data_IF_961402836435
#
_entry.id   IF_961402836435
#
_cell.length_a   1.000
_cell.length_b   1.000
_cell.length_c   1.000
_cell.angle_alpha   90.00
_cell.angle_beta   90.00
_cell.angle_gamma   90.00
#
_symmetry.space_group_name_H-M   'P 1'
#
loop_
_entity.id
_entity.type
_entity.pdbx_description
1 polymer ?
#
# COMPACT_ATOMS: atom_id res chain seq x y z
N UNK A 1 7.78 2.50 -7.44
CA UNK A 1 6.51 2.16 -6.98
C UNK A 1 5.79 2.13 -7.69
N UNK A 2 4.33 1.30 -8.38
CA UNK A 2 3.42 2.12 -8.73
C UNK A 2 3.26 3.61 -8.07
N UNK A 3 2.02 4.70 -8.78
CA UNK A 3 1.62 6.01 -8.51
C UNK A 3 1.68 5.37 -6.31
N UNK A 4 1.21 6.76 -5.68
CA UNK A 4 0.89 6.63 -4.59
C UNK A 4 -0.80 6.12 -4.98
N UNK A 5 -1.45 6.74 -5.84
CA UNK A 5 -2.73 6.90 -6.03
C UNK A 5 -2.94 5.38 -6.27
N UNK A 6 -2.42 4.55 -7.13
CA UNK A 6 -2.85 3.68 -7.51
C UNK A 6 -2.72 2.37 -5.86
N UNK A 7 -1.86 2.53 -5.05
CA UNK A 7 -1.84 2.05 -3.72
C UNK A 7 -3.41 2.23 -2.83
N UNK A 8 -3.24 3.70 -3.06
CA UNK A 8 -4.67 4.33 -2.62
C UNK A 8 -6.28 3.42 -2.99
N UNK A 9 -6.13 3.27 -3.93
CA UNK A 9 -6.94 2.47 -5.34
C UNK A 9 -7.13 1.27 -4.94
N UNK A 10 -5.70 0.76 -5.26
CA UNK A 10 -6.32 -1.29 -4.71
C UNK A 10 -6.64 -1.08 -3.21
N UNK A 11 -6.12 -0.36 -2.12
CA UNK A 11 -6.15 -0.85 -0.77
C UNK A 11 -7.67 -0.90 -0.82
N UNK A 12 -8.64 0.45 -1.34
CA UNK A 12 -10.00 1.42 -1.05
C UNK A 12 -10.64 -0.42 -1.46
N UNK A 13 -10.20 -0.97 -2.50
CA UNK A 13 -11.29 -1.73 -3.33
C UNK A 13 -10.75 -2.80 -2.64
N UNK A 14 -9.93 -3.62 -1.99
CA UNK A 14 -9.82 -4.99 -1.11
C UNK A 14 -10.22 -4.64 0.17
N UNK A 15 -10.63 -3.36 1.17
CA UNK A 15 -10.79 -2.87 1.83
C UNK A 15 -12.84 -2.35 1.48
N UNK A 16 -13.08 -2.56 0.17
CA UNK A 16 -14.89 -2.67 0.23
C UNK A 16 -15.17 -4.26 0.68
N UNK A 17 -14.57 -5.21 0.61
CA UNK A 17 -14.68 -6.31 1.29
C UNK A 17 -15.40 -6.08 2.74
N UNK A 18 -14.92 -5.27 3.31
CA UNK A 18 -15.10 -5.21 5.16
C UNK A 18 -16.29 -4.14 5.03
N UNK A 19 -17.05 -4.15 6.13
CA UNK A 19 -18.04 -3.31 6.05
C UNK A 19 -18.15 -2.84 7.66
N UNK A 20 -18.01 -1.41 7.59
CA UNK A 20 -18.01 -0.21 8.80
C UNK A 20 -19.01 0.08 8.64
N UNK A 21 -20.35 0.16 9.52
CA UNK A 21 -21.25 1.19 9.29
C UNK A 21 -21.07 2.74 10.30
N UNK A 22 -20.22 2.57 10.72
CA UNK A 22 -20.17 3.61 11.83
C UNK A 22 -18.79 4.31 11.56
N UNK A 23 -18.80 6.17 11.19
CA UNK A 23 -17.11 6.41 11.40
C UNK A 23 -16.51 6.18 9.63
N UNK A 24 -17.60 6.13 8.66
CA UNK A 24 -17.45 5.83 7.51
C UNK A 24 -16.02 6.55 6.72
N UNK A 25 -16.08 8.18 6.74
CA UNK A 25 -14.97 9.03 6.08
C UNK A 25 -13.66 8.70 6.89
N UNK A 26 -13.68 8.86 8.38
CA UNK A 26 -12.60 8.42 9.19
C UNK A 26 -11.92 7.17 8.59
N UNK A 27 -12.47 6.15 8.32
CA UNK A 27 -12.22 4.75 8.06
C UNK A 27 -11.76 4.73 6.69
N UNK A 28 -12.42 5.34 5.74
CA UNK A 28 -11.71 5.23 4.45
C UNK A 28 -10.65 6.65 4.39
N UNK A 29 -10.21 7.25 4.85
CA UNK A 29 -9.15 8.60 4.98
C UNK A 29 -8.27 7.55 5.62
N UNK A 30 -8.33 6.96 6.93
CA UNK A 30 -7.18 6.46 7.03
C UNK A 30 -6.52 4.73 6.20
N UNK A 31 -7.69 4.28 5.48
CA UNK A 31 -7.03 2.89 4.59
C UNK A 31 -6.56 3.31 3.46
N UNK A 32 -6.36 4.85 2.81
CA UNK A 32 -6.00 5.57 1.78
C UNK A 32 -4.65 6.16 2.27
N UNK A 33 -4.16 6.37 3.74
CA UNK A 33 -3.43 7.09 4.29
C UNK A 33 -2.30 5.83 4.85
N UNK A 34 -2.69 4.48 5.05
CA UNK A 34 -2.28 3.51 5.42
C UNK A 34 -1.57 2.56 4.48
N UNK A 35 -2.30 3.00 3.02
CA UNK A 35 -1.90 2.25 1.74
C UNK A 35 -0.34 3.12 0.83
N UNK A 36 -0.44 4.10 1.43
CA UNK A 36 0.12 5.80 1.03
C UNK A 36 1.67 5.31 1.90
N UNK A 37 0.95 5.05 3.02
CA UNK A 37 2.49 5.10 4.06
C UNK A 37 4.01 5.05 3.59
N UNK A 38 3.99 3.40 3.37
CA UNK A 38 5.44 3.23 3.33
C UNK A 38 6.16 4.09 2.20
N UNK A 39 5.88 4.62 1.53
CA UNK A 39 6.68 5.75 0.62
C UNK A 39 6.96 6.84 1.27
N UNK A 40 6.51 6.96 2.49
CA UNK A 40 7.41 8.37 2.69
C UNK A 40 8.24 7.93 3.08
N UNK A 41 8.90 6.94 2.85
CA UNK A 41 10.68 7.18 3.15
C UNK A 41 11.58 7.50 2.19
N UNK A 42 10.67 8.20 0.97
CA UNK A 42 11.28 8.70 -0.06
C UNK A 42 11.92 10.12 0.60
N UNK A 43 11.32 10.78 1.95
CA UNK A 43 12.14 12.17 2.55
C UNK A 43 13.62 11.35 2.99
N UNK A 44 13.38 10.20 3.18
CA UNK A 44 14.89 9.79 3.46
C UNK A 44 16.09 10.26 2.67
N UNK A 45 15.87 10.26 1.05
CA UNK A 45 16.98 10.39 0.49
C UNK A 45 17.46 12.28 0.68
N UNK A 46 16.85 13.42 1.07
CA UNK A 46 16.64 14.25 1.67
C UNK A 46 18.30 14.43 2.69
N UNK A 47 17.88 13.49 3.28
CA UNK A 47 19.01 12.92 4.03
C UNK A 47 20.07 12.50 4.19
N UNK A 48 20.50 12.62 2.57
CA UNK A 48 21.43 11.34 2.38
C UNK A 48 21.72 10.17 2.81
N UNK A 49 19.96 9.54 2.67
CA UNK A 49 19.74 7.48 3.12
C UNK A 49 20.58 7.49 1.76
N UNK A 50 21.30 6.26 1.27
CA UNK A 50 20.86 5.66 0.07
C UNK A 50 20.05 4.64 0.35
N UNK A 51 19.54 4.39 -1.08
CA UNK A 51 18.17 3.58 -1.78
C UNK A 51 18.11 2.42 -1.38
N UNK A 52 19.81 1.75 -1.08
CA UNK A 52 20.17 0.18 -0.82
C UNK A 52 19.86 0.36 0.38
N UNK A 53 20.01 0.99 1.18
CA UNK A 53 20.53 1.01 3.04
C UNK A 53 18.85 0.21 3.59
N UNK A 54 18.71 -0.18 4.50
CA UNK A 54 17.79 -0.75 5.52
C UNK A 54 16.55 0.35 5.52
N UNK A 55 17.09 1.83 5.98
CA UNK A 55 16.75 2.89 5.91
C UNK A 55 16.04 3.73 4.62
N UNK A 56 16.68 3.48 3.37
CA UNK A 56 16.55 3.91 2.30
C UNK A 56 15.02 3.74 1.60
N UNK A 57 14.66 3.83 0.58
CA UNK A 57 13.28 3.62 -0.16
C UNK A 57 13.27 1.90 -0.07
N UNK A 58 11.78 1.44 -0.25
CA UNK A 58 11.77 0.08 -0.05
C UNK A 58 12.69 -1.02 0.97
N UNK A 59 12.87 0.06 1.91
CA UNK A 59 13.62 -0.46 3.62
C UNK A 59 12.59 -0.80 3.99
N UNK A 60 12.77 -0.52 5.34
CA UNK A 60 12.07 -0.78 6.81
C UNK A 60 10.84 -0.57 7.03
N UNK A 61 9.98 0.36 5.96
CA UNK A 61 8.69 1.28 5.97
C UNK A 61 7.80 0.08 4.86
N UNK A 62 8.50 -0.88 4.33
CA UNK A 62 8.22 -2.11 3.36
C UNK A 62 8.15 -3.10 4.07
N UNK A 63 8.31 -3.84 5.23
CA UNK A 63 8.44 -4.72 5.83
C UNK A 63 7.05 -5.41 6.05
N UNK A 64 7.12 -6.71 6.79
CA UNK A 64 5.64 -6.98 7.11
C UNK A 64 5.87 -6.63 8.63
N UNK A 65 6.10 -6.23 9.46
CA UNK A 65 6.30 -5.76 10.73
C UNK A 65 5.92 -3.94 11.01
N UNK A 66 6.53 -3.06 9.91
CA UNK A 66 6.20 -2.13 9.46
C UNK A 66 4.59 -1.63 9.29
N UNK A 67 3.85 -2.44 8.38
CA UNK A 67 2.71 -2.80 8.39
C UNK A 67 1.77 -3.20 9.60
N UNK A 68 2.21 -4.15 10.21
CA UNK A 68 1.44 -4.52 11.38
C UNK A 68 1.72 -3.66 12.43
N UNK A 69 2.80 -2.68 12.89
CA UNK A 69 3.00 -1.23 13.95
C UNK A 69 1.97 -0.45 13.72
N UNK A 70 1.86 0.11 12.12
CA UNK A 70 0.80 0.89 11.72
C UNK A 70 -0.39 0.39 12.13
N UNK A 71 -1.00 -0.85 11.63
CA UNK A 71 -1.95 -1.55 12.06
C UNK A 71 -2.45 -0.91 13.48
N UNK A 72 -1.78 -1.81 13.92
CA UNK A 72 -1.95 -1.11 15.98
C UNK A 72 -1.84 -0.20 15.99
N UNK A 73 -0.76 0.58 15.76
CA UNK A 73 -1.12 2.15 15.83
C UNK A 73 -2.64 2.99 15.87
N UNK A 74 -2.67 2.52 14.70
CA UNK A 74 -4.05 3.36 13.44
C UNK A 74 -5.07 2.83 14.60
N UNK A 75 -5.09 1.16 14.79
CA UNK A 75 -6.46 1.15 15.77
C UNK A 75 -6.32 1.59 17.37
N UNK A 76 -5.27 1.69 17.72
CA UNK A 76 -5.22 2.14 18.89
C UNK A 76 -5.65 4.12 19.28
N UNK A 77 -4.83 5.03 18.00
CA UNK A 77 -4.38 5.74 18.30
C UNK A 77 -6.01 6.50 17.94
N UNK A 78 -6.55 6.06 16.78
CA UNK A 78 -7.80 6.42 16.10
C UNK A 78 -9.03 6.01 16.13
N UNK A 79 -9.44 4.67 17.12
CA UNK A 79 -10.90 4.02 17.33
C UNK A 79 -10.55 4.23 18.45
N UNK A 80 -10.46 4.75 19.95
CA UNK A 80 -10.34 4.62 20.93
C UNK A 80 -11.58 3.94 21.96
N UNK A 81 -13.07 4.13 21.11
CA UNK A 81 -13.90 3.29 21.74
C UNK A 81 -13.99 1.87 21.75
N UNK A 82 -14.59 0.61 22.22
CA UNK A 82 -14.69 -0.65 21.96
C UNK A 82 -15.63 -1.14 21.41
N UNK A 83 -16.45 -0.27 20.38
CA UNK A 83 -17.50 -0.38 19.49
C UNK A 83 -17.12 -2.36 18.33
N UNK A 84 -15.66 -1.86 18.10
CA UNK A 84 -15.01 -2.20 17.35
C UNK A 84 -13.54 -3.49 17.73
N UNK A 85 -13.27 -4.25 17.88
CA UNK A 85 -12.24 -5.07 18.71
C UNK A 85 -11.09 -4.55 17.86
N UNK A 86 -9.94 -4.08 18.60
CA UNK A 86 -9.03 -3.50 18.13
C UNK A 86 -8.05 -3.75 17.65
N UNK A 87 -7.84 -5.90 17.64
CA UNK A 87 -7.13 -6.78 17.21
C UNK A 87 -7.70 -6.60 15.60
N UNK A 88 -9.17 -6.66 15.27
CA UNK A 88 -9.34 -6.59 13.85
C UNK A 88 -9.49 -5.16 12.91
N UNK A 89 -9.31 -4.16 14.13
CA UNK A 89 -8.82 -2.77 13.11
C UNK A 89 -7.54 -2.88 13.09
N UNK A 90 -6.58 -3.15 13.93
CA UNK A 90 -5.08 -3.67 13.36
C UNK A 90 -5.04 -4.58 12.44
N UNK A 91 -5.71 -5.79 12.54
CA UNK A 91 -5.63 -6.74 11.31
C UNK A 91 -5.69 -5.77 9.95
N UNK A 92 -7.13 -4.97 10.08
CA UNK A 92 -7.78 -4.63 8.75
C UNK A 92 -6.31 -3.60 8.02
N UNK A 93 -5.90 -2.60 9.21
CA UNK A 93 -4.91 -1.63 8.75
C UNK A 93 -3.69 -2.12 8.38
N UNK A 94 -3.51 -2.87 8.85
CA UNK A 94 -2.14 -3.89 8.92
C UNK A 94 -2.21 -4.54 7.49
N UNK A 95 -3.63 -5.25 7.24
CA UNK A 95 -3.05 -5.70 5.99
C UNK A 95 -3.71 -4.96 4.82
N UNK A 96 -4.13 -3.74 4.76
CA UNK A 96 -4.33 -2.38 3.99
C UNK A 96 -2.88 -1.89 3.61
N UNK A 97 -2.37 -1.69 4.85
CA UNK A 97 -0.41 -1.25 4.72
C UNK A 97 0.29 -2.17 4.07
N UNK A 98 0.31 -3.73 4.36
CA UNK A 98 0.71 -4.50 3.26
C UNK A 98 0.48 -4.68 1.86
N UNK A 99 -0.83 -4.43 1.44
CA UNK A 99 -0.67 -4.51 0.25
C UNK A 99 0.28 -3.39 -0.93
N UNK A 100 0.49 -2.33 -0.40
CA UNK A 100 1.87 -1.81 -0.35
C UNK A 100 2.97 -2.74 -1.18
N UNK A 101 3.77 -2.88 -0.21
CA UNK A 101 5.16 -3.75 -0.51
C UNK A 101 4.71 -4.71 -1.36
N UNK A 102 3.50 -5.40 -1.42
CA UNK A 102 3.50 -6.33 -2.02
C UNK A 102 2.43 -6.09 -3.44
N UNK A 103 1.93 -5.15 -3.88
CA UNK A 103 2.37 -4.40 -5.43
C UNK A 103 3.84 -3.88 -5.71
N UNK A 104 4.12 -3.69 -4.93
CA UNK A 104 5.42 -2.72 -5.19
C UNK A 104 6.98 -4.15 -6.01
N UNK A 105 5.97 -5.33 -5.13
CA UNK A 105 7.08 -6.52 -6.02
C UNK A 105 6.84 -6.80 -7.07
N UNK A 106 5.26 -6.55 -7.73
CA UNK A 106 4.91 -6.58 -8.76
C UNK A 106 5.63 -5.68 -9.96
N UNK A 107 6.26 -4.81 -9.34
CA UNK A 107 6.78 -3.54 -10.44
C UNK A 107 8.24 -4.54 -11.01
N UNK A 108 8.28 -3.82 -12.35
CA UNK A 108 9.46 -4.10 -13.46
C UNK A 108 10.52 -3.53 -13.18
N UNK A 109 11.03 -2.47 -11.76
CA UNK A 109 12.10 -1.67 -11.83
C UNK A 109 12.04 -1.12 -10.64
N UNK A 110 13.12 -0.60 -10.26
CA UNK A 110 13.41 -0.47 -8.55
C UNK A 110 14.62 -1.43 -7.71
N UNK A 111 14.80 -2.17 -6.71
CA UNK A 111 15.59 -2.91 -5.73
C UNK A 111 14.80 -3.57 -5.06
N UNK A 112 13.84 -3.87 -4.90
CA UNK A 112 12.70 -4.93 -4.62
C UNK A 112 12.73 -4.37 -3.07
N UNK A 113 11.74 -5.61 -2.20
CA UNK A 113 11.04 -5.17 -1.06
C UNK A 113 12.24 -6.03 -0.16
N UNK A 114 12.42 -5.06 1.15
CA UNK A 114 13.39 -5.80 2.11
C UNK A 114 11.82 -6.39 3.16
N UNK A 115 11.20 -6.99 2.78
CA UNK A 115 9.52 -7.62 3.31
C UNK A 115 9.98 -7.90 4.67
N UNK A 116 11.29 -9.00 4.84
CA UNK A 116 11.79 -9.25 6.32
C UNK A 116 12.44 -8.56 7.59
N UNK A 117 12.60 -7.17 6.54
CA UNK A 117 13.43 -6.20 7.61
C UNK A 117 12.69 -5.54 9.42
N UNK A 118 12.64 -5.54 10.08
CA UNK A 118 14.98 -5.29 10.26
C UNK A 118 15.75 -6.53 10.07
N UNK A 119 14.93 -7.84 10.43
CA UNK A 119 15.86 -8.89 10.53
C UNK A 119 16.49 -9.18 9.61
N UNK A 120 16.15 -9.20 8.01
CA UNK A 120 17.19 -9.15 7.26
C UNK A 120 16.99 -7.93 6.27
N UNK A 121 18.00 -7.75 5.36
CA UNK A 121 17.83 -6.81 4.29
C UNK A 121 18.06 -7.13 2.87
N UNK A 122 17.42 -8.03 2.52
CA UNK A 122 16.74 -9.15 1.32
C UNK A 122 15.91 -8.19 0.85
N UNK A 123 16.01 -8.32 -0.45
CA UNK A 123 14.85 -7.54 -1.41
C UNK A 123 14.38 -8.56 -2.30
N UNK A 124 13.05 -8.55 -2.13
CA UNK A 124 12.33 -9.72 -2.78
C UNK A 124 11.58 -8.90 -4.14
N UNK A 125 10.99 -9.62 -5.22
CA UNK A 125 10.14 -9.38 -5.88
C UNK A 125 9.57 -10.70 -6.09
N UNK A 126 8.19 -10.87 -7.01
CA UNK A 126 7.51 -11.68 -7.65
C UNK A 126 8.18 -11.83 -9.23
N UNK A 127 8.35 -13.70 -9.45
CA UNK A 127 9.11 -13.77 -10.60
C UNK A 127 8.38 -12.86 -11.72
N UNK A 128 7.07 -13.00 -11.71
CA UNK A 128 5.74 -12.10 -12.95
C UNK A 128 6.06 -10.65 -12.28
N UNK A 129 6.55 -9.68 -13.28
CA UNK A 129 6.43 -8.52 -12.76
C UNK A 129 5.88 -7.28 -13.87
N UNK A 130 4.31 -7.40 -14.11
CA UNK A 130 3.95 -6.71 -15.15
C UNK A 130 3.49 -4.96 -15.03
N UNK A 131 3.82 -4.52 -13.79
CA UNK A 131 3.72 -3.36 -13.79
C UNK A 131 4.93 -2.50 -14.02
N UNK A 132 4.84 -1.53 -14.54
CA UNK A 132 6.00 -0.64 -14.79
C UNK A 132 6.18 0.35 -13.79
N UNK A 133 7.51 0.90 -13.68
CA UNK A 133 7.77 1.49 -12.46
C UNK A 133 7.86 2.98 -12.65
N UNK A 134 6.99 3.40 -11.42
CA UNK A 134 6.95 4.72 -11.91
C UNK A 134 8.10 5.63 -11.56
N UNK A 135 8.62 6.76 -12.20
CA UNK A 135 9.84 6.90 -11.84
C UNK A 135 9.54 7.99 -10.58
N UNK A 136 10.69 8.50 -9.81
CA UNK A 136 10.95 9.29 -8.52
C UNK A 136 11.12 10.81 -8.93
N UNK A 137 10.03 11.44 -8.49
CA UNK A 137 10.08 12.73 -8.79
C UNK A 137 9.39 13.47 -10.20
N UNK A 138 10.05 14.56 -10.40
CA UNK A 138 9.44 15.17 -11.41
C UNK A 138 9.71 14.41 -12.57
N UNK A 139 10.71 13.62 -13.02
CA UNK A 139 10.36 12.58 -14.04
C UNK A 139 8.94 12.15 -14.89
N UNK A 140 7.99 11.95 -13.48
CA UNK A 140 6.79 11.29 -13.29
C UNK A 140 5.87 12.32 -14.73
N UNK A 141 6.90 13.65 -15.04
CA UNK A 141 5.86 14.56 -15.93
C UNK A 141 5.97 13.83 -17.02
N UNK A 142 6.99 12.96 -17.91
CA UNK A 142 7.51 12.70 -19.11
C UNK A 142 6.52 11.84 -19.62
N UNK A 143 6.88 11.31 -21.41
CA UNK A 143 6.39 10.41 -22.00
C UNK A 143 6.31 8.75 -20.80
N UNK A 144 7.24 8.99 -20.17
CA UNK A 144 7.11 7.63 -19.37
C UNK A 144 6.59 7.50 -18.11
N UNK A 145 6.03 8.70 -17.71
CA UNK A 145 4.82 8.90 -16.64
C UNK A 145 3.73 8.14 -17.51
N UNK A 146 3.20 8.72 -18.83
CA UNK A 146 1.85 8.28 -19.30
C UNK A 146 2.11 6.33 -19.64
N UNK A 147 2.99 6.24 -19.74
CA UNK A 147 3.36 4.59 -20.02
C UNK A 147 3.10 3.59 -18.71
N UNK A 148 3.47 4.56 -17.61
CA UNK A 148 3.09 3.67 -16.25
C UNK A 148 1.79 4.01 -15.85
N UNK A 149 0.90 5.32 -15.84
CA UNK A 149 -0.62 5.23 -16.47
C UNK A 149 -1.01 4.50 -16.65
N UNK A 150 -0.84 4.08 -17.69
CA UNK A 150 -1.18 2.99 -18.89
C UNK A 150 -1.10 1.48 -18.18
N UNK A 151 -0.16 0.88 -17.73
CA UNK A 151 0.59 -0.35 -16.89
C UNK A 151 -0.72 -0.13 -15.45
N UNK A 152 -0.90 1.00 -15.11
CA UNK A 152 -1.56 1.22 -13.72
C UNK A 152 -2.84 0.83 -13.59
N UNK A 153 -3.51 1.48 -15.09
CA UNK A 153 -4.68 1.01 -15.66
C UNK A 153 -4.93 -0.42 -15.67
N UNK A 154 -4.33 -0.45 -16.46
CA UNK A 154 -4.34 -2.33 -17.11
C UNK A 154 -4.31 -3.24 -15.22
N UNK A 155 -3.36 -2.98 -14.93
CA UNK A 155 -2.54 -4.29 -13.60
C UNK A 155 -3.22 -4.12 -12.25
N UNK A 156 -3.58 -2.56 -12.40
CA UNK A 156 -4.14 -2.55 -10.63
C UNK A 156 -5.93 -1.85 -10.77
N UNK A 157 -5.84 -0.84 -11.42
CA UNK A 157 -7.15 -0.35 -11.46
C UNK A 157 -8.48 -0.62 -12.07
N UNK A 158 -8.30 -2.01 -13.13
CA UNK A 158 -9.20 -2.62 -13.56
C UNK A 158 -9.83 -3.82 -12.52
N UNK A 159 -8.52 -4.67 -11.99
CA UNK A 159 -8.54 -5.73 -11.36
C UNK A 159 -9.27 -4.75 -10.01
N UNK A 160 -8.86 -3.74 -9.41
CA UNK A 160 -9.75 -3.16 -8.61
C UNK A 160 -11.35 -2.73 -8.87
N UNK A 161 -11.39 -2.02 -9.42
CA UNK A 161 -12.93 -1.83 -10.59
C UNK A 161 -13.64 -3.08 -10.21
N UNK A 162 -12.84 -4.47 -10.43
CA UNK A 162 -13.61 -5.86 -10.32
C UNK A 162 -13.81 -6.03 -9.31
N UNK A 163 -12.84 -5.97 -7.90
CA UNK A 163 -12.63 -6.60 -7.03
C UNK A 163 -14.09 -6.06 -5.97
N UNK A 164 -14.03 -4.31 -6.20
CA UNK A 164 -15.02 -3.68 -5.61
C UNK A 164 -16.18 -3.62 -6.27
N UNK A 165 -16.39 -3.84 -7.61
CA UNK A 165 -18.00 -4.10 -8.12
C UNK A 165 -18.61 -5.90 -7.24
N UNK A 166 -17.44 -7.04 -7.51
CA UNK A 166 -18.02 -7.89 -6.64
C UNK A 166 -18.29 -7.90 -5.19
N UNK A 167 -17.32 -7.43 -4.23
CA UNK A 167 -17.67 -6.99 -3.20
C UNK A 167 -18.77 -6.60 -3.12
N UNK A 168 -19.60 -5.20 -3.80
CA UNK A 168 -20.15 -5.05 -3.53
C UNK A 168 -21.65 -5.86 -3.92
N UNK A 169 -21.87 -6.56 -4.83
CA UNK A 169 -22.92 -7.54 -5.47
C UNK A 169 -22.81 -8.47 -4.13
N UNK A 170 -22.08 -8.78 -3.60
CA UNK A 170 -22.01 -9.73 -2.60
C UNK A 170 -22.44 -9.39 -1.80
N UNK A 171 -22.58 -7.99 -0.69
CA UNK A 171 -23.14 -6.99 -0.07
C UNK A 171 -24.45 -7.08 0.27
N UNK A 172 -24.98 -6.68 -1.47
CA UNK A 172 -26.14 -6.92 -1.62
C UNK A 172 -27.09 -7.98 -1.10
N UNK A 173 -26.38 -9.30 -1.08
CA UNK A 173 -26.87 -10.35 -1.26
C UNK A 173 -27.07 -11.14 0.33
N UNK A 174 -26.13 -10.25 1.06
CA UNK A 174 -26.30 -10.78 2.56
C UNK A 174 -26.67 -9.89 3.40
#
# INVERSE_FOLDING_TARGET
>A
MPTIFSHAIFASSVGSAFRLEHDRARFWILTAICAMLPDADVISFAFGVSYGSMFGHRGITHSIIFAVTIGILVSVLFYPGREIPKWKLALYFGLVTATHPFLDMFTNGGRGVALLAPFSGERFFFPWRPIEVSPIGLDFFSDRGFGVIASEIIWIWVPSAIIFVVASLVRRRS
#
